data_IF_283904091490
#
_entry.id   IF_283904091490
#
_cell.length_a   1.000
_cell.length_b   1.000
_cell.length_c   1.000
_cell.angle_alpha   90.00
_cell.angle_beta   90.00
_cell.angle_gamma   90.00
#
_symmetry.space_group_name_H-M   'P 1'
#
loop_
_entity.id
_entity.type
_entity.pdbx_description
1 polymer ?
#
# COMPACT_ATOMS: atom_id res chain seq x y z
N UNK A 1 -13.43 14.03 2.29
CA UNK A 1 -12.13 13.07 1.83
C UNK A 1 -11.42 12.83 3.19
N UNK A 2 -11.40 11.62 3.07
CA UNK A 2 -10.57 11.10 4.53
C UNK A 2 -9.62 10.07 3.84
N UNK A 3 -8.73 11.28 3.40
CA UNK A 3 -7.35 10.57 3.28
C UNK A 3 -6.80 9.48 3.92
N UNK A 4 -7.24 9.78 5.64
CA UNK A 4 -6.44 8.77 6.34
C UNK A 4 -7.59 7.70 6.17
N UNK A 5 -8.64 7.26 6.27
CA UNK A 5 -9.15 6.12 5.39
C UNK A 5 -8.65 5.27 4.46
N UNK A 6 -8.38 6.29 3.35
CA UNK A 6 -8.05 5.66 2.31
C UNK A 6 -6.51 4.89 2.64
N UNK A 7 -5.74 5.61 3.10
CA UNK A 7 -4.47 5.11 3.50
C UNK A 7 -4.78 3.84 4.77
N UNK A 8 -5.63 3.43 5.08
CA UNK A 8 -5.85 2.86 6.30
C UNK A 8 -6.34 1.05 5.78
N UNK A 9 -7.34 1.22 4.71
CA UNK A 9 -7.96 0.69 3.62
C UNK A 9 -6.56 -0.57 2.99
N UNK A 10 -6.00 0.48 2.31
CA UNK A 10 -4.45 0.36 1.51
C UNK A 10 -3.52 -0.94 2.46
N UNK A 11 -3.59 -0.13 3.71
CA UNK A 11 -2.59 -0.47 4.30
C UNK A 11 -3.16 -2.31 4.96
N UNK A 12 -4.35 -2.41 5.30
CA UNK A 12 -5.05 -3.47 5.40
C UNK A 12 -4.83 -4.21 4.16
N UNK A 13 -5.42 -4.11 3.72
CA UNK A 13 -5.13 -4.36 2.20
C UNK A 13 -3.66 -5.41 1.71
N UNK A 14 -2.39 -4.34 2.34
CA UNK A 14 -1.00 -4.83 2.16
C UNK A 14 -0.67 -6.22 3.29
N UNK A 15 -1.26 -5.58 4.26
CA UNK A 15 -1.18 -6.67 5.34
C UNK A 15 -1.57 -7.91 5.28
N UNK A 16 -3.11 -8.05 4.24
CA UNK A 16 -3.94 -9.32 4.65
C UNK A 16 -3.54 -9.67 3.14
N UNK A 17 -3.28 -9.38 2.38
CA UNK A 17 -3.16 -10.32 1.30
C UNK A 17 -1.87 -9.51 0.31
N UNK A 18 -0.60 -10.69 0.33
CA UNK A 18 0.66 -10.72 0.13
C UNK A 18 0.70 -11.24 -1.90
N UNK A 19 0.24 -10.85 -2.39
CA UNK A 19 -0.08 -10.68 -3.66
C UNK A 19 -0.56 -8.94 -4.15
N UNK A 20 -1.09 -8.82 -3.47
CA UNK A 20 -1.73 -6.92 -3.09
C UNK A 20 -0.33 -6.55 -3.18
N UNK A 21 0.41 -7.03 -1.67
CA UNK A 21 1.79 -5.73 -1.01
C UNK A 21 2.73 -6.11 -1.89
N UNK A 22 2.79 -7.53 -2.99
CA UNK A 22 3.42 -7.33 -4.36
C UNK A 22 3.31 -6.41 -5.26
N UNK A 23 2.18 -6.49 -5.64
CA UNK A 23 1.48 -5.05 -6.80
C UNK A 23 1.87 -3.65 -6.43
N UNK A 24 1.67 -3.64 -4.82
CA UNK A 24 1.89 -2.32 -4.64
C UNK A 24 3.12 -1.71 -4.40
N UNK A 25 4.29 -2.95 -3.86
CA UNK A 25 5.90 -2.63 -4.59
C UNK A 25 6.08 -2.04 -5.23
N UNK A 26 5.39 -2.41 -6.98
CA UNK A 26 5.82 -2.72 -7.95
C UNK A 26 5.16 -1.60 -9.12
N UNK A 27 3.61 -1.55 -8.40
CA UNK A 27 3.19 -0.24 -9.33
C UNK A 27 2.03 0.30 -7.89
N UNK A 28 2.68 1.01 -7.13
CA UNK A 28 1.31 1.45 -5.74
C UNK A 28 0.44 2.51 -5.95
N UNK A 29 0.46 3.81 -7.51
CA UNK A 29 -0.20 3.88 -8.07
C UNK A 29 -1.43 2.99 -8.43
N UNK A 30 -1.42 2.13 -9.08
CA UNK A 30 -2.47 1.27 -9.50
C UNK A 30 -2.81 0.66 -8.64
N UNK A 31 -1.86 0.08 -7.50
CA UNK A 31 -2.57 -0.62 -6.51
C UNK A 31 -3.63 0.33 -5.64
N UNK A 32 -2.99 1.44 -5.50
CA UNK A 32 -4.23 2.39 -4.52
C UNK A 32 -5.48 2.98 -5.53
N UNK A 33 -5.08 3.07 -6.65
CA UNK A 33 -6.41 3.26 -7.65
C UNK A 33 -7.43 1.79 -7.69
N UNK A 34 -6.98 0.43 -7.55
CA UNK A 34 -7.45 -0.57 -8.06
C UNK A 34 -8.78 -0.69 -6.57
N UNK A 35 -7.42 -0.51 -5.28
CA UNK A 35 -8.20 -0.47 -3.91
C UNK A 35 -9.63 0.51 -3.95
N UNK A 36 -9.08 1.87 -4.26
CA UNK A 36 -10.25 2.45 -3.46
C UNK A 36 -11.20 2.83 -4.79
N UNK A 37 -11.03 2.74 -5.54
CA UNK A 37 -12.21 2.86 -6.83
C UNK A 37 -12.37 4.24 -7.11
N UNK A 38 -11.11 5.18 -6.83
CA UNK A 38 -11.41 6.49 -7.70
C UNK A 38 -10.08 6.91 -8.33
N UNK A 39 -10.85 8.07 -9.47
CA UNK A 39 -9.95 8.56 -9.84
C UNK A 39 -9.20 9.90 -8.75
N UNK A 40 -8.14 9.49 -8.21
CA UNK A 40 -7.53 10.41 -7.19
C UNK A 40 -6.67 11.71 -8.19
N UNK A 41 -6.59 12.49 -7.68
CA UNK A 41 -5.20 13.35 -7.98
C UNK A 41 -3.98 12.76 -7.57
N UNK A 42 -2.97 12.56 -8.65
CA UNK A 42 -1.59 12.30 -8.66
C UNK A 42 -0.73 12.38 -6.97
N UNK A 43 -1.20 13.50 -6.99
CA UNK A 43 -0.45 14.17 -5.73
C UNK A 43 -0.96 13.60 -4.46
N UNK A 44 -2.67 13.11 -4.32
CA UNK A 44 -3.58 12.54 -3.17
C UNK A 44 -2.61 10.80 -3.41
N UNK A 45 -2.98 10.45 -4.79
CA UNK A 45 -2.29 9.12 -4.17
C UNK A 45 -1.01 9.01 -3.68
N UNK A 46 -0.37 9.64 -4.41
CA UNK A 46 1.81 9.50 -3.62
C UNK A 46 1.12 10.21 -1.77
N UNK A 47 0.71 10.90 -1.79
CA UNK A 47 0.30 11.30 -0.33
C UNK A 47 -0.23 9.87 0.47
N UNK A 48 -1.12 9.20 -0.46
CA UNK A 48 -1.82 7.95 0.42
C UNK A 48 -0.49 6.61 0.45
N UNK A 49 0.04 6.37 -1.01
CA UNK A 49 1.02 5.82 -0.65
C UNK A 49 2.12 5.88 0.30
N UNK A 50 3.19 7.28 0.64
CA UNK A 50 3.63 7.53 1.53
C UNK A 50 3.02 7.36 3.04
N UNK A 51 1.77 7.59 2.87
CA UNK A 51 1.49 7.12 4.70
C UNK A 51 1.06 5.89 4.46
N UNK A 52 1.01 4.57 3.60
CA UNK A 52 0.98 3.26 3.77
C UNK A 52 2.25 2.60 3.74
N UNK A 53 3.16 3.42 3.24
CA UNK A 53 4.27 2.95 3.62
C UNK A 53 5.33 3.21 4.53
N UNK A 54 4.48 4.35 5.22
CA UNK A 54 5.54 4.59 6.82
C UNK A 54 4.28 3.72 7.48
N UNK A 55 3.23 3.75 7.60
CA UNK A 55 2.56 2.76 8.70
C UNK A 55 3.22 1.01 7.94
N UNK A 56 3.35 0.80 6.94
CA UNK A 56 3.72 -0.94 6.81
C UNK A 56 5.61 -0.59 7.32
N UNK A 57 6.03 0.16 7.56
CA UNK A 57 7.34 0.72 7.89
C UNK A 57 7.33 0.42 9.29
N UNK A 58 6.75 1.00 9.98
CA UNK A 58 6.27 1.36 11.15
C UNK A 58 5.97 0.19 12.34
N UNK A 59 5.39 -0.70 11.32
CA UNK A 59 4.17 -2.38 11.90
C UNK A 59 5.60 -2.94 11.67
N UNK A 60 6.62 -2.52 10.99
CA UNK A 60 7.69 -4.29 10.64
C UNK A 60 7.20 -4.40 9.45
N UNK A 61 6.34 -4.73 9.07
CA UNK A 61 5.53 -5.69 8.02
C UNK A 61 6.81 -5.47 6.37
N UNK A 62 6.83 -4.48 6.07
CA UNK A 62 8.15 -4.20 5.13
C UNK A 62 9.39 -5.47 4.90
N UNK A 63 9.72 -6.01 6.41
CA UNK A 63 10.76 -6.20 6.74
C UNK A 63 10.26 -7.86 6.68
N UNK A 64 9.24 -8.23 6.77
CA UNK A 64 8.43 -9.39 6.70
C UNK A 64 7.96 -9.71 5.53
N UNK A 65 7.23 -8.72 4.52
CA UNK A 65 7.25 -8.85 3.11
C UNK A 65 8.66 -8.83 2.28
N UNK A 66 9.80 -8.57 2.54
CA UNK A 66 10.79 -8.78 1.57
C UNK A 66 11.24 -10.09 2.09
N UNK A 67 11.56 -10.13 3.35
CA UNK A 67 12.08 -11.34 3.72
C UNK A 67 10.61 -12.85 3.18
N UNK A 68 9.31 -12.31 3.01
CA UNK A 68 8.95 -13.54 1.65
C UNK A 68 9.19 -13.36 0.01
N UNK A 69 9.51 -12.06 -0.39
CA UNK A 69 10.01 -12.04 -1.53
C UNK A 69 11.71 -12.52 -1.89
N UNK A 70 12.23 -13.19 -0.71
CA UNK A 70 13.28 -13.47 -0.97
C UNK A 70 13.53 -15.03 -0.67
N UNK A 71 12.35 -15.98 -1.47
CA UNK A 71 13.09 -17.35 -1.69
C UNK A 71 12.65 -18.08 -3.22
N UNK A 72 13.38 -18.13 -3.81
CA UNK A 72 13.67 -18.79 -4.82
C UNK A 72 14.88 -19.47 -5.00
#
# INVERSE_FOLDING_TARGET
>A
MDIKAKIEEVVNKVKSDKDFASKFQKEPIKAVEEVLGVDLPDDQIKSVIEGVNAKVNFDGIADKLGGLFGKK
#
